data_IF_556659978505
#
_entry.id   IF_556659978505
#
_cell.length_a   1.000
_cell.length_b   1.000
_cell.length_c   1.000
_cell.angle_alpha   90.00
_cell.angle_beta   90.00
_cell.angle_gamma   90.00
#
_symmetry.space_group_name_H-M   'P 1'
#
loop_
_entity.id
_entity.type
_entity.pdbx_description
1 polymer ?
#
# COMPACT_ATOMS: atom_id res chain seq x y z
N UNK A 1 24.63 3.33 31.26
CA UNK A 1 25.12 4.30 31.10
C UNK A 1 24.95 4.45 30.00
N UNK A 2 23.48 5.00 29.70
CA UNK A 2 22.77 5.51 28.40
C UNK A 2 23.20 6.83 27.43
N UNK A 3 24.22 6.96 27.12
CA UNK A 3 24.58 8.34 26.48
C UNK A 3 23.64 8.74 25.19
N UNK A 4 22.79 9.71 25.82
CA UNK A 4 21.45 10.41 25.08
C UNK A 4 22.29 12.14 24.34
N UNK A 5 22.61 11.60 23.01
CA UNK A 5 23.11 12.34 22.11
C UNK A 5 22.41 13.94 22.06
N UNK A 6 22.92 14.48 23.06
CA UNK A 6 22.26 16.28 23.17
C UNK A 6 22.37 16.42 21.72
N UNK A 7 20.83 16.91 21.16
CA UNK A 7 21.31 17.57 19.77
C UNK A 7 21.58 19.26 19.96
N UNK A 8 22.31 19.40 19.33
CA UNK A 8 22.66 21.20 19.21
C UNK A 8 21.89 22.07 19.42
N UNK A 9 20.05 21.70 19.45
CA UNK A 9 18.87 22.92 20.36
C UNK A 9 18.84 22.41 21.58
N UNK A 10 19.63 21.54 22.31
CA UNK A 10 19.12 21.62 23.81
C UNK A 10 17.48 20.59 23.83
N UNK A 11 17.09 20.42 22.21
CA UNK A 11 15.46 19.40 22.93
C UNK A 11 16.02 17.87 22.91
N UNK A 12 15.40 17.36 23.54
CA UNK A 12 15.70 15.74 23.85
C UNK A 12 14.49 15.29 22.81
N UNK A 13 14.69 14.36 22.09
CA UNK A 13 14.30 13.68 20.84
C UNK A 13 13.80 12.30 21.78
N UNK A 14 12.56 12.10 21.81
CA UNK A 14 11.97 10.94 22.57
C UNK A 14 12.12 9.83 21.46
N UNK A 15 13.15 8.74 22.21
CA UNK A 15 12.78 7.35 21.27
C UNK A 15 11.36 6.46 21.90
N UNK A 16 10.53 6.61 21.32
CA UNK A 16 9.34 5.76 20.81
C UNK A 16 8.70 5.74 19.60
N UNK A 17 7.55 5.17 19.83
CA UNK A 17 6.74 4.99 18.60
C UNK A 17 5.86 6.18 17.50
N UNK A 18 5.99 7.50 18.70
CA UNK A 18 6.04 8.50 17.84
C UNK A 18 7.30 9.34 18.26
N UNK A 19 7.83 9.80 16.95
CA UNK A 19 8.99 10.37 16.61
C UNK A 19 8.34 11.85 16.24
N UNK A 20 8.86 12.49 17.55
CA UNK A 20 8.73 14.02 17.57
C UNK A 20 9.49 14.84 18.57
N UNK A 21 9.53 16.62 18.46
CA UNK A 21 10.35 17.28 19.80
C UNK A 21 9.04 17.19 20.98
N UNK A 22 9.51 17.02 22.14
CA UNK A 22 8.61 16.84 23.68
C UNK A 22 8.02 18.61 23.16
N UNK A 23 6.50 18.38 23.13
CA UNK A 23 5.91 19.47 22.84
C UNK A 23 5.95 20.71 24.49
N UNK A 24 6.36 19.60 24.80
CA UNK A 24 6.49 20.73 26.63
C UNK A 24 7.58 21.25 26.49
N UNK A 25 8.85 20.46 25.58
CA UNK A 25 10.22 21.44 25.50
C UNK A 25 10.31 22.91 24.71
N UNK A 26 9.29 22.23 23.41
CA UNK A 26 9.47 23.56 22.91
C UNK A 26 8.59 24.60 23.12
N UNK A 27 7.29 24.53 23.98
CA UNK A 27 6.34 25.20 24.72
C UNK A 27 7.47 25.86 25.83
N UNK A 28 7.86 25.51 26.83
CA UNK A 28 9.23 25.99 27.50
C UNK A 28 9.96 27.00 27.00
N UNK A 29 10.50 26.58 25.81
CA UNK A 29 11.75 26.97 24.86
C UNK A 29 11.12 28.34 24.08
N UNK A 30 9.77 28.18 23.80
CA UNK A 30 8.89 29.32 23.11
C UNK A 30 8.52 30.50 24.50
N UNK A 31 8.22 29.93 25.07
CA UNK A 31 8.03 30.71 27.00
C UNK A 31 9.07 31.46 27.14
N UNK A 32 10.20 30.63 27.22
CA UNK A 32 11.62 31.57 27.54
C UNK A 32 11.91 32.73 26.31
N UNK A 33 12.07 32.56 25.27
CA UNK A 33 12.15 33.19 24.02
C UNK A 33 10.92 34.76 23.76
N UNK A 34 9.68 34.33 24.60
CA UNK A 34 8.46 35.35 24.50
C UNK A 34 8.82 35.99 25.83
N UNK A 35 9.02 35.78 27.15
CA UNK A 35 9.97 36.58 28.51
C UNK A 35 11.15 37.21 28.04
N UNK A 36 12.23 36.65 27.53
CA UNK A 36 13.19 37.36 27.38
C UNK A 36 12.70 38.83 25.95
N UNK A 37 12.06 38.29 24.99
CA UNK A 37 11.11 39.97 24.07
C UNK A 37 10.97 41.02 25.13
N UNK A 38 10.02 40.20 25.95
CA UNK A 38 9.17 40.95 26.25
C UNK A 38 10.01 41.77 27.40
N UNK A 39 10.89 41.41 28.15
CA UNK A 39 11.83 41.94 29.00
C UNK A 39 12.83 43.15 28.15
N UNK A 40 13.10 42.54 27.09
CA UNK A 40 13.85 43.73 26.12
C UNK A 40 12.68 45.19 25.53
N UNK A 41 11.59 44.52 25.53
CA UNK A 41 10.73 45.20 24.95
C UNK A 41 10.63 46.60 26.52
N UNK A 42 10.40 46.10 27.50
CA UNK A 42 10.35 46.41 28.90
C UNK A 42 11.34 47.36 29.42
N UNK A 43 12.52 47.23 28.50
CA UNK A 43 14.04 47.79 28.65
C UNK A 43 13.86 49.00 27.81
N UNK A 44 13.38 48.69 26.87
CA UNK A 44 13.00 49.47 25.76
C UNK A 44 12.51 50.51 25.95
N UNK A 45 11.31 50.06 26.50
CA UNK A 45 10.15 51.52 27.27
C UNK A 45 10.98 52.24 28.11
N UNK A 46 11.18 51.46 29.08
CA UNK A 46 12.32 52.31 30.22
C UNK A 46 13.08 53.66 29.80
N UNK A 47 13.65 52.84 29.06
CA UNK A 47 14.53 53.89 28.05
C UNK A 47 14.34 55.23 27.35
N UNK A 48 13.52 54.81 26.69
CA UNK A 48 12.52 55.80 25.79
C UNK A 48 12.10 56.77 27.09
N UNK A 49 11.50 56.41 27.81
CA UNK A 49 11.22 57.25 29.19
C UNK A 49 12.13 58.58 29.28
N UNK A 50 13.52 57.39 29.66
CA UNK A 50 14.71 58.20 30.46
C UNK A 50 15.17 58.72 29.47
N UNK A 51 15.29 58.79 28.05
CA UNK A 51 15.47 59.49 26.77
C UNK A 51 14.56 60.76 26.92
N UNK A 52 13.39 60.63 26.88
CA UNK A 52 12.20 61.70 27.67
C UNK A 52 12.55 62.71 28.43
N UNK A 53 12.96 61.97 29.63
CA UNK A 53 12.85 62.64 30.74
C UNK A 53 14.20 63.44 30.93
N UNK A 54 15.07 62.61 30.28
CA UNK A 54 16.61 63.77 29.72
C UNK A 54 16.39 64.39 28.84
N UNK A 55 15.63 64.73 27.75
CA UNK A 55 14.80 65.89 26.90
C UNK A 55 14.58 67.01 28.00
N UNK A 56 13.52 66.66 28.31
CA UNK A 56 12.73 67.72 29.57
C UNK A 56 13.80 68.12 30.43
N UNK A 57 14.56 67.59 30.85
CA UNK A 57 15.59 68.38 32.02
C UNK A 57 16.62 69.24 31.13
N UNK A 58 16.97 68.78 29.76
CA UNK A 58 18.22 69.38 29.09
C UNK A 58 17.25 70.72 28.44
N UNK A 59 15.88 70.69 28.80
CA UNK A 59 14.75 72.05 28.41
C UNK A 59 14.88 73.19 29.57
N UNK A 60 14.46 72.16 30.42
CA UNK A 60 15.00 72.81 31.93
C UNK A 60 16.22 73.83 31.90
N UNK A 61 17.38 72.95 31.43
CA UNK A 61 18.49 73.98 32.01
C UNK A 61 18.74 74.94 30.59
N UNK A 62 18.24 74.46 29.48
CA UNK A 62 18.55 75.62 28.39
C UNK A 62 17.42 76.84 28.90
N UNK A 63 16.11 76.49 28.71
CA UNK A 63 15.41 77.67 29.98
C UNK A 63 16.26 78.46 30.89
N UNK A 64 16.64 77.49 32.08
CA UNK A 64 17.39 78.34 32.94
C UNK A 64 18.35 78.96 32.52
N UNK A 65 19.44 78.54 31.76
CA UNK A 65 20.36 79.30 30.99
C UNK A 65 20.37 80.27 30.22
N UNK A 66 18.53 80.52 29.46
CA UNK A 66 18.09 81.58 28.98
C UNK A 66 17.60 82.54 29.74
N UNK A 67 17.40 82.60 30.88
CA UNK A 67 16.81 83.85 31.95
C UNK A 67 18.22 84.10 32.46
N UNK A 68 19.28 83.62 32.67
CA UNK A 68 20.33 84.48 32.77
C UNK A 68 20.68 85.35 32.14
N UNK A 69 20.90 86.56 32.22
CA UNK A 69 21.03 87.98 31.34
C UNK A 69 22.33 87.12 30.31
N UNK A 70 21.87 87.92 29.27
CA UNK A 70 23.42 87.42 28.34
C UNK A 70 24.88 88.26 29.28
N UNK A 71 25.17 87.25 30.25
CA UNK A 71 26.35 87.90 30.51
C UNK A 71 27.76 88.25 29.49
N UNK A 72 27.10 89.65 28.68
CA UNK A 72 28.32 90.27 28.26
C UNK A 72 29.04 90.71 28.24
N UNK A 73 30.40 89.83 28.93
CA UNK A 73 31.42 89.58 29.15
C UNK A 73 32.80 90.46 28.42
N UNK A 74 31.89 91.83 28.09
CA UNK A 74 32.40 92.54 27.53
C UNK A 74 33.22 93.64 28.92
N UNK A 75 32.71 93.73 30.29
CA UNK A 75 33.03 94.44 30.83
C UNK A 75 34.32 93.48 31.62
N UNK A 76 34.36 92.17 31.67
CA UNK A 76 35.81 91.36 31.80
C UNK A 76 37.01 91.93 31.03
N UNK A 77 38.00 91.94 32.16
CA UNK A 77 39.20 91.83 31.47
C UNK A 77 39.67 91.38 30.45
N UNK A 78 40.64 91.43 29.69
CA UNK A 78 40.96 90.02 28.42
C UNK A 78 41.09 88.91 29.16
N UNK A 79 41.49 88.48 30.30
CA UNK A 79 42.67 87.46 30.68
C UNK A 79 40.85 86.59 30.96
N UNK A 80 39.70 87.14 31.29
CA UNK A 80 38.59 86.18 31.72
C UNK A 80 37.48 86.29 29.90
N UNK A 81 38.05 87.16 29.27
CA UNK A 81 37.56 86.75 27.73
C UNK A 81 37.78 85.62 27.58
N UNK A 82 39.42 85.39 27.48
CA UNK A 82 39.68 84.25 26.92
C UNK A 82 39.39 82.60 28.01
N UNK A 83 39.48 82.81 29.03
CA UNK A 83 39.26 81.57 29.64
C UNK A 83 37.62 81.69 29.28
N UNK A 84 36.89 82.10 29.35
CA UNK A 84 35.35 81.97 28.81
C UNK A 84 35.26 81.01 27.38
N UNK A 85 36.26 82.12 26.77
CA UNK A 85 36.21 81.17 25.25
C UNK A 85 37.14 79.62 25.27
N UNK A 86 38.16 79.19 25.97
CA UNK A 86 38.08 78.20 26.06
C UNK A 86 37.06 77.14 27.38
N UNK A 87 36.50 77.31 27.90
CA UNK A 87 35.77 76.80 27.82
C UNK A 87 34.74 76.77 27.14
N UNK A 88 33.98 77.31 25.89
CA UNK A 88 33.34 77.25 25.66
C UNK A 88 33.69 75.72 24.06
N UNK A 89 34.93 75.98 24.18
CA UNK A 89 35.62 75.39 23.27
C UNK A 89 35.57 74.15 23.73
N UNK A 90 35.93 73.88 25.21
CA UNK A 90 35.93 72.92 26.21
C UNK A 90 34.44 72.06 25.92
N UNK A 91 33.40 72.74 26.32
CA UNK A 91 32.35 72.58 26.19
C UNK A 91 31.87 71.76 24.99
N UNK A 92 32.36 72.37 23.61
CA UNK A 92 31.82 71.58 22.45
C UNK A 92 32.64 70.23 22.31
N UNK A 93 33.96 70.40 22.64
CA UNK A 93 34.85 69.29 22.17
C UNK A 93 34.20 68.50 23.26
N UNK A 94 33.76 68.50 24.36
CA UNK A 94 33.20 67.63 25.24
C UNK A 94 31.42 67.28 24.61
N UNK A 95 31.11 67.57 24.15
CA UNK A 95 29.70 67.49 23.03
C UNK A 95 30.01 66.87 22.28
N UNK A 96 30.69 66.92 21.65
CA UNK A 96 31.23 66.07 20.40
C UNK A 96 31.40 64.72 20.80
N UNK A 97 32.84 64.40 21.68
CA UNK A 97 33.00 63.35 21.69
C UNK A 97 32.29 62.28 22.64
N UNK A 98 30.98 63.16 22.81
CA UNK A 98 29.63 62.30 24.01
C UNK A 98 28.82 61.82 22.68
N UNK A 99 28.54 62.66 21.71
CA UNK A 99 28.15 62.23 20.46
C UNK A 99 29.00 60.94 19.59
N UNK A 100 30.24 61.44 19.26
CA UNK A 100 30.96 60.25 18.63
C UNK A 100 31.06 59.15 19.29
N UNK A 101 31.10 59.19 20.42
CA UNK A 101 30.91 57.92 21.43
C UNK A 101 29.23 57.42 21.51
N UNK A 102 28.27 58.08 21.45
CA UNK A 102 27.35 57.63 21.52
C UNK A 102 26.90 56.67 20.03
N UNK A 103 27.30 57.42 18.91
CA UNK A 103 27.34 56.90 17.29
C UNK A 103 27.77 55.77 17.28
N UNK A 104 28.99 55.53 17.95
CA UNK A 104 29.52 54.10 17.98
C UNK A 104 29.37 53.22 18.80
N UNK A 105 28.79 53.38 20.06
CA UNK A 105 27.67 52.34 20.38
C UNK A 105 26.42 51.87 20.07
N UNK A 106 26.17 52.86 19.34
CA UNK A 106 24.86 52.30 18.36
C UNK A 106 25.38 51.87 16.77
N UNK A 107 26.33 52.03 16.68
CA UNK A 107 27.08 50.96 15.64
C UNK A 107 27.17 49.79 16.06
N UNK A 108 27.85 49.24 17.09
CA UNK A 108 28.25 48.60 17.75
C UNK A 108 26.85 47.33 17.96
N UNK A 109 25.78 48.35 19.03
CA UNK A 109 24.58 47.59 19.00
C UNK A 109 23.97 47.13 17.43
N UNK A 110 23.81 47.83 16.42
CA UNK A 110 23.82 47.35 15.55
C UNK A 110 24.02 46.22 14.52
N UNK A 111 25.42 46.21 14.88
CA UNK A 111 25.94 45.09 14.28
C UNK A 111 26.07 43.92 14.97
N UNK A 112 25.88 43.76 16.58
CA UNK A 112 25.50 42.84 16.92
C UNK A 112 24.20 42.05 16.78
N UNK A 113 22.99 43.12 16.98
CA UNK A 113 21.91 42.83 16.75
C UNK A 113 21.67 41.99 15.22
N UNK A 114 22.49 42.79 14.48
CA UNK A 114 22.63 42.37 12.76
C UNK A 114 23.33 40.96 12.79
N UNK A 115 24.38 40.60 13.67
CA UNK A 115 24.76 38.99 13.89
C UNK A 115 23.90 38.45 14.64
N UNK A 116 23.05 38.56 15.55
CA UNK A 116 21.90 37.74 15.89
C UNK A 116 20.91 37.05 15.36
N UNK A 117 20.42 37.95 14.20
CA UNK A 117 19.53 37.74 13.35
C UNK A 117 20.18 36.80 12.47
N UNK A 118 21.73 37.18 11.59
CA UNK A 118 21.92 36.13 11.00
C UNK A 118 22.17 34.61 11.63
N UNK A 119 22.79 35.01 12.46
CA UNK A 119 22.98 33.63 13.42
C UNK A 119 21.67 32.60 14.06
N UNK A 120 20.27 33.12 13.99
CA UNK A 120 19.29 32.85 14.24
C UNK A 120 18.86 32.52 12.94
N UNK A 121 18.79 32.79 11.75
CA UNK A 121 18.19 32.80 10.55
C UNK A 121 18.82 31.56 10.10
N UNK A 122 20.56 31.29 9.61
CA UNK A 122 21.25 30.28 9.71
C UNK A 122 20.82 29.03 10.15
N UNK A 123 20.45 29.35 11.55
CA UNK A 123 20.01 28.07 12.29
C UNK A 123 18.30 27.49 12.03
N UNK A 124 17.42 28.46 11.81
CA UNK A 124 16.24 28.13 11.16
C UNK A 124 16.73 27.63 10.38
N UNK A 125 17.39 27.58 9.28
CA UNK A 125 17.98 27.16 7.58
C UNK A 125 18.00 25.76 7.67
N UNK A 126 19.12 25.71 8.67
CA UNK A 126 19.87 24.46 9.24
C UNK A 126 18.53 22.93 9.60
N UNK A 127 17.80 23.99 10.82
CA UNK A 127 16.53 23.06 11.10
C UNK A 127 15.46 22.71 9.69
N UNK A 128 15.16 23.41 9.22
CA UNK A 128 14.38 23.05 7.56
C UNK A 128 15.09 22.16 7.28
N UNK A 129 16.41 22.59 6.68
CA UNK A 129 16.92 21.34 5.20
C UNK A 129 17.04 19.93 6.62
N UNK A 130 17.37 19.81 8.02
CA UNK A 130 17.38 18.86 8.43
C UNK A 130 15.79 18.19 8.09
N UNK A 131 15.10 18.79 8.49
CA UNK A 131 13.64 18.46 8.56
C UNK A 131 12.86 17.90 7.43
N UNK A 132 13.25 18.35 6.04
CA UNK A 132 13.18 17.85 4.91
C UNK A 132 13.90 17.17 4.30
N UNK A 133 15.51 16.80 4.95
CA UNK A 133 15.89 15.42 4.80
C UNK A 133 15.21 14.24 5.43
N UNK A 134 14.63 14.86 6.86
CA UNK A 134 14.29 13.85 7.32
C UNK A 134 13.00 12.95 6.96
N UNK A 135 12.07 14.34 6.32
CA UNK A 135 10.80 13.59 5.69
C UNK A 135 11.28 12.97 4.32
N UNK A 136 12.22 13.19 3.66
CA UNK A 136 12.52 12.37 2.36
C UNK A 136 12.76 11.20 2.29
N UNK A 137 14.01 10.65 3.35
CA UNK A 137 14.06 9.71 3.85
C UNK A 137 12.85 8.59 4.42
N UNK A 138 12.15 9.49 5.42
CA UNK A 138 10.62 8.95 5.72
C UNK A 138 9.86 8.34 4.45
N UNK A 139 9.50 8.88 3.59
CA UNK A 139 8.77 8.69 1.91
C UNK A 139 9.45 7.73 1.68
N UNK A 140 10.46 7.91 1.53
CA UNK A 140 11.59 6.92 0.24
C UNK A 140 11.58 5.14 1.28
N UNK A 141 11.75 5.35 2.46
CA UNK A 141 11.42 3.87 3.95
C UNK A 141 9.62 3.88 3.62
N UNK A 142 8.83 4.49 3.51
CA UNK A 142 7.43 4.43 2.99
C UNK A 142 7.02 3.60 1.86
N UNK A 143 7.39 4.20 1.02
CA UNK A 143 7.21 3.71 -0.43
C UNK A 143 8.10 2.52 -1.06
N UNK A 144 9.30 2.33 -0.25
CA UNK A 144 9.70 0.69 -0.24
C UNK A 144 9.27 -0.17 0.37
N UNK A 145 8.75 0.02 1.99
CA UNK A 145 7.99 -0.69 2.18
C UNK A 145 6.13 -1.49 1.50
N UNK A 146 5.67 0.03 0.94
CA UNK A 146 4.32 -0.06 0.19
C UNK A 146 4.49 -1.27 -1.38
N UNK A 147 6.17 -0.60 -1.82
CA UNK A 147 6.15 -1.52 -2.68
C UNK A 147 6.87 -3.03 -2.66
N UNK A 148 7.14 -3.02 -1.60
CA UNK A 148 7.67 -4.55 -1.21
C UNK A 148 6.03 -5.27 -0.71
N UNK A 149 5.17 -4.47 -0.33
CA UNK A 149 3.67 -5.29 0.56
C UNK A 149 2.80 -5.70 -1.04
N UNK A 150 3.32 -4.57 -1.54
CA UNK A 150 2.59 -4.76 -3.74
C UNK A 150 3.21 -6.14 -4.30
N UNK A 151 4.36 -6.53 -4.26
CA UNK A 151 5.01 -7.18 -4.53
C UNK A 151 4.66 -8.57 -4.40
N UNK A 152 4.65 -8.61 -2.70
CA UNK A 152 4.72 -10.08 -1.87
C UNK A 152 2.96 -9.99 -2.38
N UNK A 153 2.02 -9.25 -2.17
CA UNK A 153 0.43 -9.64 -2.70
C UNK A 153 0.35 -10.11 -4.03
N UNK A 154 1.12 -9.74 -5.06
CA UNK A 154 0.94 -9.79 -6.17
C UNK A 154 1.62 -11.98 -6.54
N UNK A 155 2.57 -12.25 -5.57
CA UNK A 155 3.16 -13.24 -5.70
C UNK A 155 2.05 -14.32 -5.14
N UNK A 156 1.95 -14.07 -4.10
CA UNK A 156 0.33 -14.72 -3.02
C UNK A 156 -0.45 -15.07 -3.83
N UNK A 157 -1.16 -14.03 -4.69
CA UNK A 157 -2.18 -14.02 -5.90
C UNK A 157 -1.74 -15.18 -6.87
N UNK A 158 -0.36 -14.66 -7.11
CA UNK A 158 -0.22 -15.67 -8.57
C UNK A 158 -0.03 -17.05 -7.86
N UNK A 159 0.79 -17.54 -7.02
CA UNK A 159 1.10 -18.96 -5.93
C UNK A 159 -0.41 -19.21 -5.95
N UNK A 160 -1.09 -19.18 -5.45
CA UNK A 160 -2.63 -19.15 -5.19
C UNK A 160 -3.33 -20.06 -6.36
N UNK A 161 -3.41 -18.98 -7.68
CA UNK A 161 -4.30 -18.94 -8.54
C UNK A 161 -2.95 -20.40 -9.00
N UNK A 162 -1.84 -20.58 -9.28
CA UNK A 162 -1.14 -21.29 -9.42
C UNK A 162 -1.74 -22.84 -8.78
N UNK A 163 -2.08 -22.84 -7.53
CA UNK A 163 -2.56 -24.11 -6.54
C UNK A 163 -3.53 -23.95 -7.15
N UNK A 164 -4.73 -23.69 -7.45
CA UNK A 164 -6.36 -23.57 -7.56
C UNK A 164 -5.96 -24.22 -9.10
N UNK A 165 -5.26 -23.93 -9.79
CA UNK A 165 -5.02 -24.75 -11.58
C UNK A 165 -4.92 -25.68 -11.11
N UNK A 166 -4.08 -26.21 -10.36
CA UNK A 166 -2.80 -27.56 -10.55
C UNK A 166 -4.18 -28.01 -9.71
N UNK A 167 -4.63 -27.97 -8.99
CA UNK A 167 -5.48 -29.05 -8.48
C UNK A 167 -7.16 -29.35 -9.18
N UNK A 168 -7.54 -28.49 -9.84
CA UNK A 168 -8.57 -28.41 -11.31
C UNK A 168 -7.77 -29.12 -12.07
N UNK A 169 -6.76 -29.27 -12.88
CA UNK A 169 -6.50 -30.23 -13.68
C UNK A 169 -6.07 -31.74 -13.28
N UNK A 170 -5.89 -31.79 -12.18
CA UNK A 170 -5.94 -32.83 -11.36
C UNK A 170 -7.12 -33.64 -11.27
N UNK A 171 -7.97 -32.91 -10.92
CA UNK A 171 -9.47 -33.21 -10.52
C UNK A 171 -9.86 -33.67 -12.28
N UNK A 172 -9.73 -32.87 -13.40
CA UNK A 172 -10.15 -33.10 -14.84
C UNK A 172 -9.53 -34.37 -15.40
N UNK A 173 -8.07 -34.38 -14.81
CA UNK A 173 -6.99 -36.18 -15.22
C UNK A 173 -7.95 -37.48 -14.62
N UNK A 174 -8.29 -36.96 -13.79
CA UNK A 174 -9.19 -38.39 -13.01
C UNK A 174 -10.34 -38.40 -12.73
N UNK A 175 -10.77 -36.99 -13.71
CA UNK A 175 -12.72 -37.44 -13.87
C UNK A 175 -12.52 -38.25 -15.70
N UNK A 176 -11.81 -38.14 -16.22
CA UNK A 176 -11.09 -38.35 -17.85
C UNK A 176 -11.31 -39.86 -17.29
N UNK A 177 -10.05 -39.60 -16.85
CA UNK A 177 -9.63 -41.44 -16.16
C UNK A 177 -10.55 -42.58 -15.56
N UNK A 178 -11.86 -41.77 -14.75
CA UNK A 178 -13.02 -42.20 -14.55
C UNK A 178 -13.96 -42.73 -15.58
N UNK A 179 -13.76 -41.79 -17.05
CA UNK A 179 -15.28 -41.90 -17.73
C UNK A 179 -14.65 -42.80 -18.84
N UNK A 180 -13.33 -43.12 -19.04
CA UNK A 180 -12.77 -43.90 -20.07
C UNK A 180 -12.32 -45.35 -19.53
N UNK A 181 -12.65 -45.27 -17.78
CA UNK A 181 -12.88 -46.77 -17.36
C UNK A 181 -14.67 -47.02 -17.37
N UNK A 182 -15.20 -46.07 -17.16
CA UNK A 182 -16.59 -46.46 -16.95
C UNK A 182 -16.90 -47.03 -18.58
N UNK A 183 -16.33 -46.04 -19.75
CA UNK A 183 -16.59 -46.67 -20.79
C UNK A 183 -16.34 -47.93 -21.26
N UNK A 184 -15.13 -48.50 -20.89
CA UNK A 184 -14.25 -50.00 -20.70
C UNK A 184 -15.63 -50.83 -20.78
N UNK A 185 -15.87 -50.89 -19.12
CA UNK A 185 -16.64 -50.98 -18.63
C UNK A 185 -17.90 -51.74 -18.77
N UNK A 186 -18.65 -50.46 -19.60
CA UNK A 186 -19.82 -50.31 -20.67
C UNK A 186 -19.88 -51.25 -21.87
N UNK A 187 -18.67 -50.91 -23.15
CA UNK A 187 -18.16 -51.71 -23.61
C UNK A 187 -18.17 -53.09 -23.80
N UNK A 188 -17.41 -53.96 -22.20
CA UNK A 188 -17.16 -55.09 -21.85
C UNK A 188 -18.46 -55.80 -21.28
N UNK A 189 -19.37 -55.32 -20.65
CA UNK A 189 -20.92 -55.54 -20.74
C UNK A 189 -21.56 -55.45 -21.97
N UNK A 190 -21.59 -54.74 -22.82
CA UNK A 190 -22.40 -54.59 -24.51
C UNK A 190 -21.84 -55.69 -25.00
N UNK A 191 -20.18 -55.90 -25.09
CA UNK A 191 -19.64 -56.88 -26.21
C UNK A 191 -20.16 -58.76 -25.23
N UNK A 192 -20.49 -58.56 -23.53
CA UNK A 192 -20.81 -59.89 -23.12
C UNK A 192 -22.59 -59.88 -23.71
N UNK A 193 -23.45 -59.25 -24.02
CA UNK A 193 -24.85 -59.33 -23.88
C UNK A 193 -24.84 -59.73 -25.54
N UNK A 194 -23.86 -58.95 -25.95
CA UNK A 194 -24.31 -59.21 -28.29
C UNK A 194 -23.74 -60.67 -27.61
N UNK A 195 -22.90 -61.08 -27.67
CA UNK A 195 -22.38 -63.06 -27.33
C UNK A 195 -23.13 -63.52 -26.84
N UNK A 196 -23.91 -63.25 -25.47
CA UNK A 196 -25.11 -64.27 -24.85
C UNK A 196 -26.33 -63.85 -25.76
N UNK A 197 -26.60 -62.93 -26.59
CA UNK A 197 -27.57 -63.26 -27.49
C UNK A 197 -27.38 -63.72 -28.75
N UNK A 198 -26.00 -63.85 -29.21
CA UNK A 198 -26.00 -64.43 -30.68
C UNK A 198 -25.46 -66.19 -29.98
N UNK A 199 -25.23 -66.56 -29.07
CA UNK A 199 -24.74 -67.37 -28.57
C UNK A 199 -26.82 -68.28 -28.43
N UNK A 200 -27.80 -67.60 -27.81
CA UNK A 200 -28.84 -67.83 -28.05
C UNK A 200 -29.63 -68.13 -28.87
N UNK A 201 -29.59 -67.20 -30.13
CA UNK A 201 -29.79 -67.29 -31.24
C UNK A 201 -28.94 -68.53 -32.16
N UNK A 202 -27.91 -68.88 -32.38
CA UNK A 202 -27.39 -70.24 -32.50
C UNK A 202 -28.08 -70.75 -31.63
N UNK A 203 -28.27 -71.11 -30.71
CA UNK A 203 -28.92 -72.43 -30.01
C UNK A 203 -30.24 -72.36 -30.51
N UNK A 204 -30.93 -71.60 -30.48
CA UNK A 204 -32.52 -71.22 -31.16
C UNK A 204 -32.28 -72.20 -32.80
N UNK A 205 -31.93 -71.53 -33.73
CA UNK A 205 -31.48 -72.24 -34.85
C UNK A 205 -31.07 -73.68 -35.10
N UNK A 206 -30.11 -74.10 -34.24
CA UNK A 206 -29.70 -75.40 -34.28
C UNK A 206 -30.87 -76.02 -33.02
N UNK A 207 -32.05 -75.75 -32.57
CA UNK A 207 -33.33 -76.41 -32.36
C UNK A 207 -34.31 -76.45 -33.23
N UNK A 208 -34.69 -75.47 -34.05
CA UNK A 208 -35.65 -75.26 -35.03
C UNK A 208 -34.88 -76.29 -36.40
N UNK A 209 -33.92 -76.27 -36.54
CA UNK A 209 -33.53 -77.20 -37.37
C UNK A 209 -33.19 -78.98 -37.03
N UNK A 210 -33.19 -79.24 -35.64
CA UNK A 210 -33.82 -80.16 -35.36
C UNK A 210 -35.29 -80.76 -35.40
N UNK A 211 -35.88 -79.38 -35.03
CA UNK A 211 -36.99 -80.15 -35.02
C UNK A 211 -37.96 -79.87 -36.29
N UNK A 212 -37.36 -79.04 -37.63
CA UNK A 212 -37.72 -79.60 -38.70
C UNK A 212 -37.01 -80.64 -39.69
N UNK A 213 -35.81 -81.08 -39.16
CA UNK A 213 -35.19 -82.78 -39.65
C UNK A 213 -36.49 -83.79 -39.04
N UNK A 214 -36.49 -83.47 -37.88
CA UNK A 214 -37.35 -84.55 -37.39
C UNK A 214 -38.95 -84.35 -38.23
N UNK A 215 -39.47 -83.33 -38.31
CA UNK A 215 -40.66 -83.07 -39.20
C UNK A 215 -40.98 -83.28 -40.52
N UNK A 216 -39.64 -83.34 -41.08
CA UNK A 216 -39.21 -83.83 -42.42
C UNK A 216 -39.14 -85.54 -42.71
N UNK A 217 -38.61 -85.69 -41.24
CA UNK A 217 -39.01 -87.59 -41.17
C UNK A 217 -39.91 -87.68 -40.94
N UNK A 218 -41.13 -87.68 -40.34
CA UNK A 218 -42.50 -87.86 -39.80
C UNK A 218 -43.10 -87.53 -41.42
N UNK A 219 -43.04 -86.41 -42.27
CA UNK A 219 -43.39 -86.44 -43.70
C UNK A 219 -43.21 -87.63 -44.16
N UNK A 220 -41.57 -87.83 -44.80
CA UNK A 220 -41.49 -88.95 -45.51
C UNK A 220 -41.81 -90.47 -44.68
N UNK A 221 -42.02 -90.48 -43.50
CA UNK A 221 -42.45 -91.92 -43.07
C UNK A 221 -44.18 -91.90 -43.41
N UNK A 222 -45.03 -90.76 -43.37
CA UNK A 222 -46.22 -90.51 -43.90
C UNK A 222 -46.35 -91.08 -45.06
N UNK A 223 -45.32 -90.35 -46.17
CA UNK A 223 -45.60 -90.42 -47.36
C UNK A 223 -45.42 -92.10 -47.79
N UNK A 224 -44.46 -92.84 -46.77
CA UNK A 224 -44.28 -93.89 -47.29
C UNK A 224 -45.37 -94.74 -46.73
N UNK A 225 -45.77 -94.64 -46.14
CA UNK A 225 -47.00 -95.46 -45.17
C UNK A 225 -48.30 -95.08 -46.31
N UNK A 226 -48.48 -94.21 -47.08
CA UNK A 226 -49.52 -93.18 -47.46
C UNK A 226 -49.59 -94.11 -48.88
N UNK A 227 -48.17 -94.49 -49.45
CA UNK A 227 -47.78 -95.27 -50.54
C UNK A 227 -47.82 -96.75 -50.21
N UNK A 228 -47.81 -97.68 -49.35
CA UNK A 228 -48.09 -98.19 -49.08
C UNK A 228 -49.30 -99.10 -48.87
N UNK A 229 -50.10 -98.41 -47.84
CA UNK A 229 -51.37 -98.54 -48.05
C UNK A 229 -52.48 -97.77 -49.55
N UNK A 230 -51.70 -97.21 -50.53
CA UNK A 230 -52.00 -97.16 -51.82
C UNK A 230 -51.80 -98.23 -52.54
N UNK A 231 -50.67 -98.99 -52.46
CA UNK A 231 -50.68 -100.20 -52.82
C UNK A 231 -51.63 -100.99 -52.59
N UNK A 232 -51.26 -101.51 -51.08
CA UNK A 232 -52.41 -102.59 -50.89
C UNK A 232 -53.79 -102.12 -51.13
N UNK A 233 -54.18 -100.88 -51.12
CA UNK A 233 -55.84 -100.86 -51.47
C UNK A 233 -55.73 -100.77 -53.51
N UNK A 234 -54.54 -100.81 -54.06
CA UNK A 234 -54.39 -101.50 -55.47
C UNK A 234 -54.51 -102.94 -55.53
N UNK A 235 -53.13 -103.31 -54.51
CA UNK A 235 -53.67 -105.27 -54.76
C UNK A 235 -55.05 -105.52 -54.36
N UNK A 236 -55.84 -104.99 -53.44
CA UNK A 236 -57.40 -105.20 -53.01
C UNK A 236 -58.33 -104.86 -54.23
N UNK A 237 -57.85 -104.11 -54.92
CA UNK A 237 -58.98 -103.94 -55.66
C UNK A 237 -58.54 -104.83 -57.35
N UNK A 238 -57.44 -105.15 -57.13
CA UNK A 238 -56.99 -105.94 -58.04
C UNK A 238 -57.40 -107.81 -57.61
N UNK A 239 -57.28 -108.11 -56.58
CA UNK A 239 -58.30 -109.24 -56.19
C UNK A 239 -59.61 -109.39 -56.29
N UNK A 240 -60.13 -108.08 -56.16
CA UNK A 240 -61.23 -107.66 -56.08
C UNK A 240 -61.89 -107.68 -57.50
N UNK A 241 -60.74 -107.39 -58.42
CA UNK A 241 -61.62 -107.57 -59.90
C UNK A 241 -60.60 -109.08 -60.40
N UNK A 242 -60.25 -109.55 -59.95
CA UNK A 242 -59.50 -111.06 -60.44
C UNK A 242 -61.29 -112.03 -59.80
N UNK A 243 -61.37 -111.65 -58.46
CA UNK A 243 -62.33 -112.10 -57.85
C UNK A 243 -63.64 -112.44 -58.81
N UNK A 244 -63.85 -110.92 -59.05
CA UNK A 244 -65.47 -110.36 -60.04
C UNK A 244 -65.54 -111.12 -61.24
N UNK A 245 -63.96 -111.21 -61.89
CA UNK A 245 -63.85 -111.91 -63.15
C UNK A 245 -63.92 -113.65 -62.86
N UNK A 246 -63.88 -114.07 -61.77
CA UNK A 246 -64.01 -115.41 -61.54
C UNK A 246 -65.62 -115.93 -61.41
N UNK A 247 -65.82 -114.70 -60.82
CA UNK A 247 -67.71 -115.24 -61.00
C UNK A 247 -68.48 -114.45 -61.98
N UNK A 248 -67.61 -114.34 -63.18
CA UNK A 248 -68.17 -113.64 -63.89
C UNK A 248 -68.24 -114.86 -65.28
N UNK A 249 -67.34 -115.73 -65.19
CA UNK A 249 -67.47 -117.17 -66.04
C UNK A 249 -67.72 -118.79 -65.54
#
# INVERSE_FOLDING_TARGET
MSSAAAAPDGFVTVRGRERGYRPEQVEEYVAALSDDRDAAWERAARLTVLAREMEEDLGDLLDEVAQLTSQDYEVLGEGARRLFRLCEEEAEAVRQRARDAGDDWMREARAYADGVLEAAGARADAVRAEADEQARQRLLVARAEADEVRIEARREVKAGRGQVLSVLREARTRTEGTLEEQGREHAERLAGAERAEEERAEALDAHHAEALARAEQEVREAERALAEAGEAAGRMREEARARAAEVVA
#
